data_IF_929074220439
#
_entry.id   IF_929074220439
#
_cell.length_a   1.000
_cell.length_b   1.000
_cell.length_c   1.000
_cell.angle_alpha   90.00
_cell.angle_beta   90.00
_cell.angle_gamma   90.00
#
_symmetry.space_group_name_H-M   'P 1'
#
loop_
_entity.id
_entity.type
_entity.pdbx_description
1 polymer ?
#
# COMPACT_ATOMS: atom_id res chain seq x y z
N UNK A 1 -17.10 -6.58 -18.04
CA UNK A 1 -16.93 -5.48 -17.07
C UNK A 1 -16.16 -5.49 -15.79
N UNK A 2 -15.37 -4.12 -15.55
CA UNK A 2 -14.68 -4.22 -14.36
C UNK A 2 -15.44 -4.75 -13.05
N UNK A 3 -14.22 -5.36 -12.52
CA UNK A 3 -14.70 -6.04 -11.08
C UNK A 3 -14.31 -4.89 -10.04
N UNK A 4 -14.06 -3.59 -10.25
CA UNK A 4 -13.61 -2.51 -9.14
C UNK A 4 -13.21 -1.50 -9.90
N UNK A 5 -13.18 -0.16 -9.60
CA UNK A 5 -12.76 1.26 -10.07
C UNK A 5 -12.16 1.99 -9.23
N UNK A 6 -10.99 2.46 -9.56
CA UNK A 6 -10.20 3.73 -9.31
C UNK A 6 -10.03 4.67 -10.26
N UNK A 7 -9.43 5.87 -9.99
CA UNK A 7 -9.08 7.42 -10.94
C UNK A 7 -7.70 7.02 -11.44
N UNK A 8 -8.00 7.12 -12.31
CA UNK A 8 -6.42 7.58 -13.21
C UNK A 8 -6.29 8.95 -12.65
N UNK A 9 -5.09 9.46 -12.04
CA UNK A 9 -4.70 10.82 -12.08
C UNK A 9 -3.97 11.05 -13.47
N UNK A 10 -3.84 12.64 -13.37
CA UNK A 10 -2.51 13.40 -13.78
C UNK A 10 -1.29 12.56 -14.19
N UNK A 11 -0.65 12.35 -13.06
CA UNK A 11 0.51 11.54 -13.44
C UNK A 11 0.66 10.00 -13.98
N UNK A 12 -0.70 9.64 -12.79
CA UNK A 12 -0.70 8.40 -13.92
C UNK A 12 -0.97 8.19 -15.55
N UNK A 13 -1.38 9.47 -16.10
CA UNK A 13 -2.22 9.60 -16.90
C UNK A 13 -1.23 10.12 -17.98
N UNK A 14 -0.44 10.99 -17.74
CA UNK A 14 1.00 11.24 -18.32
C UNK A 14 1.74 10.14 -18.82
N UNK A 15 2.15 9.21 -17.80
CA UNK A 15 2.59 7.91 -17.80
C UNK A 15 2.37 7.18 -18.69
N UNK A 16 0.94 6.55 -19.37
CA UNK A 16 0.31 5.97 -19.80
C UNK A 16 0.39 6.25 -21.17
N UNK A 17 0.26 7.99 -21.64
CA UNK A 17 0.18 8.19 -22.97
C UNK A 17 1.61 8.42 -23.70
N UNK A 18 2.83 8.69 -22.46
CA UNK A 18 4.12 8.33 -22.82
C UNK A 18 4.49 7.09 -23.29
N UNK A 19 3.98 6.40 -22.52
CA UNK A 19 4.34 4.85 -22.96
C UNK A 19 3.57 4.84 -24.62
N UNK A 20 2.88 5.32 -25.23
CA UNK A 20 1.36 4.90 -26.04
C UNK A 20 2.32 5.68 -26.93
N UNK A 21 3.17 6.89 -26.61
CA UNK A 21 4.08 7.80 -27.35
C UNK A 21 3.07 8.85 -27.90
N UNK A 22 2.38 9.68 -26.92
CA UNK A 22 1.02 10.55 -27.60
C UNK A 22 1.02 11.20 -26.22
N UNK A 23 2.03 12.14 -25.82
CA UNK A 23 2.01 13.10 -24.75
C UNK A 23 0.74 13.61 -24.67
N UNK A 24 -0.26 13.93 -23.67
CA UNK A 24 -1.24 15.06 -23.40
C UNK A 24 -2.55 14.13 -24.66
N UNK A 25 -2.59 13.23 -25.06
CA UNK A 25 -3.44 12.77 -25.81
C UNK A 25 -5.37 12.23 -25.11
N UNK A 26 -4.60 12.38 -23.26
CA UNK A 26 -6.44 11.84 -22.89
C UNK A 26 -5.99 13.43 -21.86
N UNK A 27 -5.59 14.32 -22.14
CA UNK A 27 -5.35 15.49 -20.73
C UNK A 27 -6.63 15.53 -20.89
N UNK A 28 -7.94 15.86 -21.52
CA UNK A 28 -8.68 16.23 -21.38
C UNK A 28 -9.87 15.21 -21.33
N UNK A 29 -9.59 13.98 -20.97
CA UNK A 29 -10.64 12.98 -21.18
C UNK A 29 -10.84 12.36 -19.77
N UNK A 30 -11.69 11.93 -19.06
CA UNK A 30 -12.49 10.74 -17.97
C UNK A 30 -11.69 9.23 -18.28
N UNK A 31 -10.71 9.34 -17.18
CA UNK A 31 -10.19 8.29 -17.50
C UNK A 31 -9.69 7.16 -15.78
N UNK A 32 -10.75 6.10 -16.12
CA UNK A 32 -10.68 5.01 -14.24
C UNK A 32 -9.92 3.56 -15.31
N UNK A 33 -9.23 3.23 -14.30
CA UNK A 33 -8.42 2.25 -14.34
C UNK A 33 -10.03 0.65 -13.41
N UNK A 34 -10.01 -0.28 -14.28
CA UNK A 34 -10.98 -0.96 -13.93
C UNK A 34 -10.36 -2.53 -13.69
N UNK A 35 -9.37 -2.34 -13.21
CA UNK A 35 -8.61 -3.60 -12.77
C UNK A 35 -7.62 -3.96 -13.73
N UNK A 36 -6.18 -4.36 -13.59
CA UNK A 36 -5.04 -4.68 -13.63
C UNK A 36 -4.74 -3.72 -15.24
N UNK A 37 -4.61 -4.36 -16.49
CA UNK A 37 -4.78 -3.53 -17.54
C UNK A 37 -5.50 -3.04 -18.16
N UNK A 38 -6.85 -3.00 -17.68
CA UNK A 38 -7.88 -2.60 -17.91
C UNK A 38 -8.18 -0.86 -17.55
N UNK A 39 -8.51 -0.02 -18.69
CA UNK A 39 -9.18 1.48 -18.67
C UNK A 39 -9.93 1.53 -19.38
N UNK A 40 -10.95 2.54 -18.95
CA UNK A 40 -12.35 3.36 -19.50
C UNK A 40 -11.80 4.84 -19.38
N UNK A 41 -11.96 4.91 -21.16
CA UNK A 41 -11.25 6.87 -21.65
C UNK A 41 -12.82 7.01 -22.34
N UNK A 42 -13.09 8.03 -21.65
CA UNK A 42 -14.49 8.38 -22.29
C UNK A 42 -15.87 7.81 -22.34
N UNK A 43 -15.70 6.33 -21.62
CA UNK A 43 -16.67 5.32 -22.00
C UNK A 43 -16.33 4.25 -22.54
N UNK A 44 -15.40 4.21 -23.41
CA UNK A 44 -14.50 3.33 -24.02
C UNK A 44 -13.22 2.38 -23.85
N UNK A 45 -13.15 1.31 -23.77
CA UNK A 45 -12.52 0.41 -23.40
C UNK A 45 -10.53 1.02 -24.01
N UNK A 46 -9.98 0.90 -22.86
CA UNK A 46 -9.06 0.52 -23.61
C UNK A 46 -7.78 -0.14 -22.70
N UNK A 47 -7.14 -1.39 -23.91
CA UNK A 47 -6.79 -2.38 -22.61
C UNK A 47 -4.69 -2.13 -23.25
N UNK A 48 -4.27 -2.40 -21.91
CA UNK A 48 -2.10 -2.15 -21.90
C UNK A 48 -1.89 -2.73 -21.10
N UNK A 49 -1.53 -3.84 -22.69
CA UNK A 49 -0.67 -4.89 -22.21
C UNK A 49 0.59 -4.86 -21.60
N UNK A 50 0.02 -4.87 -19.63
CA UNK A 50 1.76 -4.45 -19.26
C UNK A 50 2.85 -5.37 -19.13
N UNK A 51 3.04 -6.62 -19.35
CA UNK A 51 3.75 -7.54 -20.21
C UNK A 51 4.30 -7.03 -21.16
N UNK A 52 3.88 -6.93 -22.53
CA UNK A 52 4.12 -5.92 -23.61
C UNK A 52 4.95 -4.89 -23.62
N UNK A 53 4.34 -3.92 -22.57
CA UNK A 53 5.06 -2.42 -21.87
C UNK A 53 5.65 -2.81 -21.32
N UNK A 54 6.87 -3.60 -20.19
CA UNK A 54 7.53 -3.97 -19.11
C UNK A 54 9.11 -4.73 -20.49
N UNK A 55 8.18 -4.95 -21.42
CA UNK A 55 9.11 -5.80 -22.16
C UNK A 55 10.08 -4.80 -22.85
N UNK A 56 9.21 -4.02 -23.56
CA UNK A 56 9.69 -2.99 -24.99
C UNK A 56 9.59 -2.19 -24.55
N UNK A 57 9.56 -1.49 -23.02
CA UNK A 57 9.78 0.10 -22.71
C UNK A 57 11.10 0.09 -22.45
N UNK A 58 11.72 1.68 -22.63
CA UNK A 58 13.12 2.13 -21.68
C UNK A 58 12.23 3.10 -20.93
N UNK A 59 12.97 2.46 -19.84
CA UNK A 59 12.28 3.40 -18.73
C UNK A 59 13.07 4.93 -18.34
N UNK A 60 14.92 4.66 -18.79
CA UNK A 60 15.74 5.83 -18.79
C UNK A 60 14.81 6.90 -19.90
N UNK A 61 14.28 6.67 -20.71
CA UNK A 61 13.47 7.79 -21.99
C UNK A 61 12.76 8.23 -21.36
N UNK A 62 11.80 6.82 -20.60
CA UNK A 62 9.78 7.48 -20.14
C UNK A 62 10.65 8.22 -18.79
N UNK A 63 11.20 8.07 -18.10
CA UNK A 63 11.98 9.05 -16.98
C UNK A 63 11.81 10.38 -17.57
N UNK A 64 13.23 10.31 -18.96
CA UNK A 64 13.51 12.02 -19.15
C UNK A 64 12.14 12.27 -19.78
N UNK A 65 11.40 11.82 -20.33
CA UNK A 65 10.27 12.52 -21.11
C UNK A 65 9.02 12.57 -19.73
N UNK A 66 9.11 12.05 -19.00
CA UNK A 66 8.11 12.74 -17.52
C UNK A 66 8.21 14.01 -17.18
N UNK A 67 10.12 14.24 -16.66
CA UNK A 67 10.57 15.00 -16.39
C UNK A 67 10.27 16.43 -17.54
N UNK A 68 10.42 15.78 -18.43
CA UNK A 68 10.16 17.28 -19.89
C UNK A 68 8.81 17.89 -19.83
N UNK A 69 7.58 16.75 -19.45
CA UNK A 69 6.57 17.17 -19.24
C UNK A 69 5.95 17.37 -18.39
N UNK A 70 6.76 17.52 -17.21
CA UNK A 70 6.28 17.80 -15.63
C UNK A 70 5.21 18.56 -15.34
N UNK A 71 6.17 20.23 -16.01
CA UNK A 71 5.62 20.79 -15.66
C UNK A 71 4.51 21.73 -16.57
N UNK A 72 4.41 21.52 -17.76
CA UNK A 72 2.82 21.05 -18.31
C UNK A 72 1.85 20.49 -17.80
N UNK A 73 2.17 19.04 -16.99
CA UNK A 73 1.74 18.28 -16.59
C UNK A 73 0.44 19.07 -15.45
N UNK A 74 1.04 20.06 -14.85
CA UNK A 74 1.17 20.41 -13.38
C UNK A 74 -0.42 21.20 -13.43
N UNK A 75 -0.71 22.11 -14.10
CA UNK A 75 -2.50 22.70 -14.93
C UNK A 75 -3.09 21.51 -14.85
N UNK A 76 -3.11 19.95 -15.07
CA UNK A 76 -4.12 19.17 -15.14
C UNK A 76 -4.13 18.33 -13.58
N UNK A 77 -2.86 18.81 -13.26
CA UNK A 77 -2.84 18.07 -11.32
C UNK A 77 -4.09 18.82 -10.41
N UNK A 78 -3.64 20.57 -10.60
CA UNK A 78 -4.18 21.53 -9.81
C UNK A 78 -5.60 20.98 -10.03
N UNK A 79 -5.94 20.92 -11.23
CA UNK A 79 -7.26 21.62 -11.48
C UNK A 79 -8.10 19.47 -11.53
N UNK A 80 -7.34 18.73 -10.84
CA UNK A 80 -7.98 17.63 -10.97
C UNK A 80 -9.54 17.05 -10.25
N UNK A 81 -9.74 17.25 -8.88
CA UNK A 81 -10.28 17.01 -7.73
C UNK A 81 -11.89 18.25 -8.47
N UNK A 82 -11.64 19.54 -8.82
CA UNK A 82 -12.67 19.88 -9.58
C UNK A 82 -13.05 20.04 -11.32
N UNK A 83 -12.43 19.01 -11.56
CA UNK A 83 -12.86 18.29 -13.20
C UNK A 83 -14.47 17.78 -12.96
N UNK A 84 -14.73 18.06 -14.39
CA UNK A 84 -16.28 17.67 -14.41
C UNK A 84 -16.11 16.26 -14.62
N UNK A 85 -15.53 15.40 -14.78
CA UNK A 85 -15.66 14.04 -14.50
C UNK A 85 -15.88 13.74 -12.96
N UNK A 86 -14.74 14.33 -11.58
CA UNK A 86 -14.50 14.15 -10.43
C UNK A 86 -15.92 14.48 -9.93
N UNK A 87 -16.28 15.45 -10.27
CA UNK A 87 -17.48 16.45 -9.85
C UNK A 87 -19.26 15.81 -9.99
N UNK A 88 -19.31 14.77 -11.24
CA UNK A 88 -20.03 14.33 -11.78
C UNK A 88 -20.39 12.58 -11.06
N UNK A 89 -18.98 11.90 -10.95
CA UNK A 89 -18.54 10.83 -10.25
C UNK A 89 -19.29 10.64 -8.86
N UNK A 90 -18.90 12.06 -7.97
CA UNK A 90 -18.86 12.32 -7.02
C UNK A 90 -20.47 12.39 -6.67
N UNK A 91 -21.59 13.24 -7.68
CA UNK A 91 -22.89 13.93 -7.30
C UNK A 91 -23.32 12.31 -8.06
N UNK A 92 -23.29 11.63 -9.02
CA UNK A 92 -23.75 10.66 -9.04
C UNK A 92 -23.83 9.06 -8.13
N UNK A 93 -22.76 9.20 -7.55
CA UNK A 93 -23.11 7.97 -6.56
C UNK A 93 -23.29 8.79 -4.95
N UNK A 94 -23.76 9.68 -4.83
CA UNK A 94 -24.00 10.86 -3.27
C UNK A 94 -24.57 9.57 -2.68
N UNK A 95 -25.96 8.71 -3.43
CA UNK A 95 -26.87 7.76 -2.28
C UNK A 95 -25.62 6.60 -2.03
N UNK A 96 -24.78 6.34 -2.24
CA UNK A 96 -23.83 4.79 -2.17
C UNK A 96 -23.02 5.87 -1.28
N UNK A 97 -22.26 6.90 -1.57
CA UNK A 97 -21.33 7.21 -0.60
C UNK A 97 -22.26 7.52 1.06
N UNK A 98 -23.47 8.23 1.14
CA UNK A 98 -24.06 8.68 2.14
C UNK A 98 -24.39 7.08 2.69
N UNK A 99 -24.71 6.47 2.27
CA UNK A 99 -24.79 4.80 2.64
C UNK A 99 -23.66 3.96 2.83
N UNK A 100 -22.32 3.83 2.76
CA UNK A 100 -21.65 3.46 2.87
C UNK A 100 -20.66 4.22 4.55
N UNK A 101 -20.68 5.49 4.16
CA UNK A 101 -20.08 6.26 5.42
C UNK A 101 -21.17 6.66 6.79
N UNK A 102 -22.67 6.50 6.21
CA UNK A 102 -23.50 6.19 7.68
C UNK A 102 -23.34 4.83 8.68
N UNK A 103 -23.13 3.52 7.37
CA UNK A 103 -23.08 2.40 8.01
C UNK A 103 -21.65 2.29 8.58
N UNK A 104 -20.39 2.60 7.97
CA UNK A 104 -19.15 2.74 8.65
C UNK A 104 -18.71 3.60 10.02
N UNK A 105 -19.91 5.03 10.18
CA UNK A 105 -19.49 6.01 10.82
C UNK A 105 -20.66 5.48 12.29
N UNK A 106 -21.39 4.46 11.80
CA UNK A 106 -22.24 4.19 13.08
C UNK A 106 -21.61 2.53 13.74
N UNK A 107 -21.15 1.22 12.83
CA UNK A 107 -20.06 0.50 13.32
C UNK A 107 -19.25 1.05 14.49
N UNK A 108 -18.73 1.95 13.43
CA UNK A 108 -17.41 2.53 14.84
C UNK A 108 -17.80 3.27 15.98
N UNK A 109 -19.18 3.75 15.98
CA UNK A 109 -19.51 4.22 17.28
C UNK A 109 -20.25 3.21 18.45
N UNK A 110 -20.52 2.02 17.68
CA UNK A 110 -21.17 0.99 18.49
C UNK A 110 -20.33 0.08 19.02
N UNK A 111 -19.03 -0.10 18.20
CA UNK A 111 -17.89 -0.37 18.78
C UNK A 111 -17.41 0.17 19.90
N UNK A 112 -17.22 1.61 19.70
CA UNK A 112 -16.28 2.47 20.93
C UNK A 112 -16.82 2.55 21.81
N UNK A 113 -18.38 2.14 21.97
CA UNK A 113 -19.28 2.48 23.01
C UNK A 113 -18.60 2.33 24.43
N UNK A 114 -18.70 3.02 25.72
CA UNK A 114 -18.02 3.01 27.03
C UNK A 114 -16.55 2.30 26.50
N UNK A 115 -15.77 2.11 25.75
CA UNK A 115 -14.30 2.49 25.21
C UNK A 115 -13.69 3.25 25.95
N UNK A 116 -12.44 3.58 26.69
CA UNK A 116 -11.80 5.10 26.87
C UNK A 116 -10.74 5.29 25.46
N UNK A 117 -10.71 6.66 25.82
CA UNK A 117 -10.18 7.12 24.65
C UNK A 117 -8.47 6.49 24.28
N UNK A 118 -7.35 7.05 25.69
CA UNK A 118 -6.63 6.02 25.85
C UNK A 118 -6.63 4.32 25.78
N UNK A 119 -7.74 3.78 25.49
CA UNK A 119 -7.60 2.14 24.78
C UNK A 119 -8.19 1.94 23.49
N UNK A 120 -8.05 2.99 22.96
CA UNK A 120 -8.34 2.95 21.17
C UNK A 120 -6.74 3.47 20.36
N UNK A 121 -6.99 2.92 19.34
CA UNK A 121 -6.10 3.56 18.40
C UNK A 121 -5.89 3.21 16.93
N UNK A 122 -5.50 3.82 15.87
CA UNK A 122 -6.08 3.52 14.54
C UNK A 122 -4.53 3.06 14.20
N UNK A 123 -4.81 1.39 13.52
CA UNK A 123 -3.63 0.91 12.91
C UNK A 123 -3.53 1.64 11.40
N UNK A 124 -2.44 2.60 11.58
CA UNK A 124 -2.31 3.48 10.77
C UNK A 124 -1.04 3.37 9.36
N UNK A 125 -1.20 2.64 8.42
CA UNK A 125 -0.59 2.48 7.31
C UNK A 125 0.42 3.54 6.36
N UNK A 126 -0.55 4.89 6.52
CA UNK A 126 -0.19 5.67 5.17
C UNK A 126 -0.41 5.20 3.83
N UNK A 127 -1.63 4.46 3.98
CA UNK A 127 -2.19 3.98 2.78
C UNK A 127 -3.55 4.50 2.56
N UNK A 128 -4.10 4.25 1.25
CA UNK A 128 -5.79 5.11 1.19
C UNK A 128 -6.52 4.34 2.31
N UNK A 129 -6.64 3.32 2.24
CA UNK A 129 -7.35 2.42 3.23
C UNK A 129 -7.64 3.05 4.64
N UNK A 130 -6.51 2.39 5.05
CA UNK A 130 -6.11 3.62 6.40
C UNK A 130 -6.35 5.00 6.85
N UNK A 131 -5.85 5.88 5.96
CA UNK A 131 -6.20 7.07 5.83
C UNK A 131 -8.14 7.32 5.60
N UNK A 132 -8.58 6.38 5.17
CA UNK A 132 -9.56 6.55 4.97
C UNK A 132 -10.49 6.16 6.49
N UNK A 133 -10.30 4.66 7.10
CA UNK A 133 -10.28 4.23 8.42
C UNK A 133 -9.81 5.54 9.52
N UNK A 134 -8.98 6.35 9.20
CA UNK A 134 -8.44 7.19 10.16
C UNK A 134 -9.44 8.61 10.07
N UNK A 135 -9.92 8.97 9.47
CA UNK A 135 -10.76 10.33 8.94
C UNK A 135 -12.00 10.12 9.65
N UNK A 136 -13.07 8.70 8.87
CA UNK A 136 -13.74 7.94 9.43
C UNK A 136 -14.21 7.57 11.23
N UNK A 137 -13.17 7.39 11.46
CA UNK A 137 -12.78 7.58 13.26
C UNK A 137 -12.92 9.11 13.63
N UNK A 138 -12.29 9.40 13.17
CA UNK A 138 -12.41 10.68 13.85
C UNK A 138 -13.71 11.52 13.78
N UNK A 139 -14.42 11.54 12.89
CA UNK A 139 -15.43 12.00 11.84
C UNK A 139 -16.77 11.39 12.79
N UNK A 140 -16.75 9.70 13.44
CA UNK A 140 -17.47 9.05 13.87
C UNK A 140 -17.08 9.34 15.32
N UNK A 141 -16.59 9.72 16.18
CA UNK A 141 -16.22 9.42 17.65
C UNK A 141 -15.71 11.20 17.66
N UNK A 142 -15.84 11.83 16.99
CA UNK A 142 -15.79 13.49 17.07
C UNK A 142 -14.50 14.23 18.25
N UNK A 143 -13.22 12.69 18.07
CA UNK A 143 -12.03 13.12 18.89
C UNK A 143 -10.84 13.01 18.22
N UNK A 144 -9.46 13.24 18.20
CA UNK A 144 -8.58 12.66 17.99
C UNK A 144 -8.44 11.47 18.96
N UNK A 145 -8.12 10.10 18.12
CA UNK A 145 -7.40 8.80 18.61
C UNK A 145 -5.98 8.65 18.16
N UNK A 146 -5.32 7.68 19.27
CA UNK A 146 -4.26 7.63 18.96
C UNK A 146 -3.87 6.76 17.78
N UNK A 147 -2.99 7.43 16.84
CA UNK A 147 -2.45 6.32 15.41
C UNK A 147 -1.03 5.90 15.68
N UNK A 148 -1.16 4.40 15.30
CA UNK A 148 0.07 3.27 15.26
C UNK A 148 0.84 3.44 14.01
N UNK A 149 1.63 4.29 13.72
CA UNK A 149 2.46 3.92 12.65
C UNK A 149 3.45 3.08 12.40
N UNK A 150 3.49 1.81 11.88
CA UNK A 150 4.87 1.09 11.23
C UNK A 150 5.38 1.36 10.11
N UNK A 151 6.65 2.37 10.76
CA UNK A 151 7.78 2.33 9.73
C UNK A 151 8.51 0.88 9.91
N UNK A 152 8.74 0.04 8.90
CA UNK A 152 9.14 -0.75 8.55
C UNK A 152 10.91 -0.03 7.59
N UNK A 153 11.30 1.34 8.08
CA UNK A 153 12.70 1.34 7.07
C UNK A 153 12.35 1.07 5.76
N UNK A 154 11.59 0.22 4.99
CA UNK A 154 11.23 -0.08 3.24
C UNK A 154 9.91 0.64 2.60
N UNK A 155 9.42 1.30 3.62
CA UNK A 155 8.10 1.86 2.81
C UNK A 155 8.71 2.89 1.33
N UNK A 156 7.72 3.24 0.60
CA UNK A 156 7.64 4.12 -0.91
C UNK A 156 8.46 5.38 -0.35
N UNK A 157 9.35 6.09 -0.42
CA UNK A 157 9.94 7.49 -0.72
C UNK A 157 8.28 8.60 -0.18
N UNK A 158 7.66 8.34 -1.38
CA UNK A 158 5.85 8.39 -0.82
C UNK A 158 5.91 8.60 0.44
N UNK A 159 5.93 7.68 1.31
CA UNK A 159 4.82 7.75 2.54
C UNK A 159 5.29 8.31 2.91
N UNK A 160 7.06 8.94 3.46
CA UNK A 160 7.54 9.79 4.34
C UNK A 160 7.15 11.20 4.22
N UNK A 161 6.79 11.77 2.92
CA UNK A 161 6.50 12.63 2.65
C UNK A 161 4.94 12.73 3.03
N UNK A 162 4.25 12.10 2.68
CA UNK A 162 2.64 11.28 3.24
C UNK A 162 2.27 11.83 4.38
N UNK A 163 3.31 10.76 5.18
CA UNK A 163 3.15 11.26 7.05
C UNK A 163 3.50 12.56 7.39
N UNK A 164 4.51 13.03 6.56
CA UNK A 164 4.54 14.24 6.94
C UNK A 164 3.82 15.66 7.34
N UNK A 165 2.99 15.48 6.23
CA UNK A 165 2.20 16.16 5.26
C UNK A 165 0.48 15.71 6.41
N UNK A 166 0.32 15.06 6.38
CA UNK A 166 -0.20 13.72 7.47
C UNK A 166 0.13 14.59 8.85
N UNK A 167 0.71 14.49 9.75
CA UNK A 167 0.68 15.04 10.84
C UNK A 167 0.78 16.70 11.08
N UNK A 168 0.93 17.30 9.80
CA UNK A 168 1.23 18.88 9.55
C UNK A 168 -0.37 19.16 9.24
N UNK A 169 -1.06 18.29 9.01
CA UNK A 169 -2.59 18.85 9.33
C UNK A 169 -3.37 18.64 9.98
N UNK A 170 -2.70 17.50 11.04
CA UNK A 170 -3.50 16.91 11.91
C UNK A 170 -2.41 16.86 13.05
N UNK A 171 -2.53 18.36 13.41
CA UNK A 171 -1.22 18.35 14.97
C UNK A 171 -1.55 17.98 16.19
N UNK A 172 -3.26 17.47 16.61
CA UNK A 172 -3.68 16.63 17.46
C UNK A 172 -3.81 15.25 17.54
N UNK A 173 -3.14 14.53 16.17
CA UNK A 173 -3.36 13.18 16.31
C UNK A 173 -1.85 12.75 16.94
N UNK A 174 -2.04 11.95 18.02
CA UNK A 174 -0.83 11.69 18.50
C UNK A 174 -0.50 10.33 17.90
N UNK A 175 0.34 10.46 17.15
CA UNK A 175 1.09 9.37 15.93
C UNK A 175 2.37 8.98 16.77
N UNK A 176 2.60 7.74 17.10
CA UNK A 176 3.33 6.77 17.54
C UNK A 176 3.85 5.97 16.57
N UNK A 177 5.29 6.74 16.13
CA UNK A 177 6.01 5.30 14.99
C UNK A 177 6.27 4.27 15.98
N UNK A 178 6.31 2.93 15.36
CA UNK A 178 6.76 1.71 15.76
C UNK A 178 7.83 1.52 14.76
N UNK A 179 9.08 1.63 14.87
CA UNK A 179 10.40 1.45 14.05
C UNK A 179 11.13 0.22 14.41
N UNK A 180 12.01 -0.54 13.67
CA UNK A 180 12.83 -1.35 14.50
C UNK A 180 14.14 -0.40 14.41
N UNK A 181 15.28 -0.64 15.18
CA UNK A 181 16.10 0.35 15.35
C UNK A 181 17.67 -0.47 15.35
N UNK A 182 17.81 -1.88 15.58
CA UNK A 182 18.59 -3.01 15.69
C UNK A 182 19.04 -3.57 14.35
N UNK A 183 18.05 -3.49 13.55
CA UNK A 183 18.57 -4.62 12.38
C UNK A 183 18.88 -3.72 10.97
N UNK A 184 19.45 -4.21 10.21
CA UNK A 184 19.52 -3.31 8.80
C UNK A 184 19.19 -4.13 7.39
N UNK A 185 18.42 -3.84 6.83
CA UNK A 185 17.75 -4.85 6.07
C UNK A 185 18.57 -5.21 4.70
N UNK A 186 19.61 -4.35 4.36
CA UNK A 186 20.55 -5.07 3.53
C UNK A 186 21.67 -6.11 4.06
N UNK A 187 21.72 -5.70 5.31
CA UNK A 187 22.77 -6.72 6.16
C UNK A 187 21.87 -8.29 6.47
N UNK A 188 20.53 -8.29 7.21
CA UNK A 188 20.06 -9.41 6.61
C UNK A 188 19.76 -9.84 5.25
N UNK A 189 20.10 -9.41 4.29
CA UNK A 189 19.80 -9.80 3.05
C UNK A 189 21.28 -10.52 2.56
N UNK A 190 22.23 -9.96 3.44
CA UNK A 190 23.37 -10.83 3.31
C UNK A 190 23.53 -11.65 4.06
N UNK A 191 23.27 -12.03 4.80
CA UNK A 191 23.06 -13.16 6.06
C UNK A 191 22.33 -14.22 5.78
N UNK A 192 21.15 -13.73 5.45
CA UNK A 192 19.66 -14.89 5.42
C UNK A 192 19.24 -14.78 3.77
N UNK A 193 19.72 -13.89 2.94
CA UNK A 193 18.58 -13.93 1.52
C UNK A 193 18.13 -12.75 1.60
N UNK A 194 17.87 -12.37 0.50
CA UNK A 194 16.77 -11.21 -0.15
C UNK A 194 15.15 -12.07 0.78
N UNK A 195 14.28 -11.41 0.87
CA UNK A 195 13.05 -11.98 1.25
C UNK A 195 12.15 -12.56 -0.08
N UNK A 196 11.71 -13.61 0.01
CA UNK A 196 10.22 -14.27 -0.55
C UNK A 196 8.97 -14.50 -0.14
N UNK A 197 8.27 -14.59 -1.00
CA UNK A 197 6.90 -15.09 -0.71
C UNK A 197 6.67 -15.94 -0.09
N UNK A 198 7.63 -16.84 0.39
CA UNK A 198 7.86 -18.43 1.45
C UNK A 198 8.68 -17.41 2.70
N UNK A 199 9.69 -16.82 2.04
CA UNK A 199 10.53 -16.38 3.54
C UNK A 199 10.14 -15.04 3.66
N UNK A 200 9.10 -14.79 4.33
CA UNK A 200 8.67 -13.30 4.68
C UNK A 200 9.68 -12.45 6.27
N UNK A 201 10.65 -13.10 6.47
CA UNK A 201 11.29 -12.58 7.29
C UNK A 201 11.47 -10.94 7.90
N UNK A 202 11.28 -10.62 6.59
CA UNK A 202 11.05 -8.87 7.06
C UNK A 202 9.76 -8.37 7.72
N UNK A 203 8.66 -9.01 7.86
CA UNK A 203 8.01 -8.51 8.09
C UNK A 203 7.81 -8.77 9.26
N UNK A 204 8.44 -10.20 9.86
CA UNK A 204 8.42 -10.19 11.23
C UNK A 204 9.46 -9.33 11.96
N UNK A 205 10.52 -9.24 11.03
CA UNK A 205 11.96 -8.28 12.31
C UNK A 205 11.13 -6.86 11.31
N UNK A 206 11.00 -6.35 10.35
CA UNK A 206 11.04 -4.98 10.50
C UNK A 206 9.02 -4.41 10.62
N UNK A 207 8.57 -5.47 11.04
CA UNK A 207 7.00 -5.10 10.77
C UNK A 207 6.14 -5.37 11.85
N UNK A 208 6.15 -6.95 11.91
CA UNK A 208 5.53 -7.43 13.30
C UNK A 208 5.63 -6.42 14.88
N UNK A 209 6.97 -7.33 14.32
CA UNK A 209 7.57 -7.50 15.57
C UNK A 209 7.95 -6.07 16.33
N UNK A 210 8.02 -4.73 15.87
CA UNK A 210 8.12 -3.10 16.23
C UNK A 210 6.74 -2.74 16.82
N UNK A 211 5.97 -2.85 15.85
CA UNK A 211 4.12 -2.72 16.37
C UNK A 211 4.17 -3.15 17.48
N UNK A 212 4.07 -4.79 17.77
CA UNK A 212 4.00 -5.56 18.79
C UNK A 212 4.33 -5.15 20.09
N UNK A 213 5.75 -4.63 19.97
CA UNK A 213 6.39 -3.76 21.44
C UNK A 213 5.61 -2.48 21.47
N UNK A 214 5.58 -1.61 20.38
CA UNK A 214 5.21 -0.10 20.65
C UNK A 214 3.46 -0.54 21.38
N UNK A 215 2.57 -1.03 20.51
CA UNK A 215 1.60 -1.50 21.48
C UNK A 215 1.53 -2.22 22.93
N UNK A 216 2.38 -2.95 23.17
CA UNK A 216 2.44 -3.32 24.55
C UNK A 216 2.91 -2.58 25.42
N UNK A 217 3.94 -1.34 24.94
CA UNK A 217 4.73 -0.56 25.91
C UNK A 217 3.63 0.88 25.92
N UNK A 218 2.71 0.72 25.39
CA UNK A 218 2.01 2.23 24.95
C UNK A 218 0.70 1.81 25.90
N UNK A 219 -0.02 0.56 26.23
CA UNK A 219 -1.73 0.17 26.50
C UNK A 219 -0.86 -1.34 27.23
N UNK A 220 -0.03 -0.89 28.27
CA UNK A 220 0.56 -1.91 29.41
C UNK A 220 -0.73 -1.97 30.62
N UNK A 221 -1.17 -0.95 30.74
CA UNK A 221 -2.18 -1.22 31.91
C UNK A 221 -3.61 -1.10 31.53
N UNK A 222 -3.87 -1.00 30.30
CA UNK A 222 -5.36 -1.30 29.28
C UNK A 222 -5.36 -3.01 29.68
N UNK A 223 -6.84 -2.92 30.21
CA UNK A 223 -7.36 -4.41 29.83
C UNK A 223 -7.80 -5.00 28.84
N UNK A 224 -8.30 -3.66 27.98
CA UNK A 224 -9.14 -4.51 26.00
C UNK A 224 -8.39 -3.03 25.56
N UNK A 225 -8.24 -3.18 24.35
CA UNK A 225 -8.00 -2.14 23.67
C UNK A 225 -8.49 -2.61 21.87
N UNK A 226 -9.07 -1.07 21.74
CA UNK A 226 -9.58 -1.57 20.36
C UNK A 226 -9.44 -0.93 19.14
N UNK A 227 -8.81 -1.91 18.23
CA UNK A 227 -8.31 -1.16 17.17
C UNK A 227 -8.67 -1.29 15.80
N UNK A 228 -9.11 -0.03 15.64
CA UNK A 228 -9.24 0.34 13.94
C UNK A 228 -8.05 -0.09 12.51
N UNK A 229 -8.68 -0.75 11.68
CA UNK A 229 -7.74 -1.59 10.90
C UNK A 229 -8.88 -1.21 9.42
N UNK A 230 -7.27 -0.74 8.46
CA UNK A 230 -8.13 -0.72 6.74
C UNK A 230 -8.14 -1.83 5.91
N UNK A 231 -8.39 -2.53 6.93
CA UNK A 231 -8.64 -4.02 5.83
C UNK A 231 -9.83 -4.14 5.24
N UNK A 232 -9.68 -4.83 3.81
CA UNK A 232 -11.10 -4.62 3.05
C UNK A 232 -10.84 -6.57 2.44
N UNK A 233 -12.48 -6.98 2.36
CA UNK A 233 -12.58 -8.79 1.70
C UNK A 233 -12.03 -8.68 0.18
N UNK A 234 -12.41 -7.29 -0.17
CA UNK A 234 -12.09 -7.57 -2.04
C UNK A 234 -10.60 -7.29 -2.14
N UNK A 235 -9.44 -7.00 -1.43
CA UNK A 235 -8.37 -6.97 -1.91
C UNK A 235 -7.41 -8.04 -1.66
N UNK A 236 -7.99 -9.49 -1.64
CA UNK A 236 -7.48 -10.92 -2.05
C UNK A 236 -8.32 -11.55 -1.92
N UNK A 237 -8.26 -12.74 -2.26
CA UNK A 237 -9.10 -14.13 -2.57
C UNK A 237 -9.01 -14.76 -0.61
N UNK A 238 -7.63 -14.59 0.18
CA UNK A 238 -7.21 -14.54 1.36
C UNK A 238 -7.91 -13.81 2.23
N UNK A 239 -8.36 -12.31 2.05
CA UNK A 239 -8.92 -11.79 2.70
C UNK A 239 -10.35 -11.72 2.54
N UNK A 240 -10.96 -12.24 1.99
CA UNK A 240 -12.51 -12.75 1.60
C UNK A 240 -13.17 -13.02 2.73
N UNK A 241 -12.71 -13.89 3.69
CA UNK A 241 -12.84 -14.61 4.62
C UNK A 241 -12.82 -14.20 6.12
N UNK A 242 -11.89 -12.71 5.96
CA UNK A 242 -11.86 -12.02 7.40
C UNK A 242 -13.49 -11.74 7.67
N UNK A 243 -13.19 -11.98 9.10
CA UNK A 243 -14.61 -11.20 10.28
C UNK A 243 -14.09 -9.86 10.09
N UNK A 244 -15.58 -9.39 10.35
CA UNK A 244 -15.57 -7.96 10.74
C UNK A 244 -14.70 -7.48 11.99
N UNK A 245 -15.25 -8.46 13.02
CA UNK A 245 -14.24 -8.18 14.36
C UNK A 245 -13.19 -9.41 14.51
N UNK A 246 -12.24 -9.27 15.18
CA UNK A 246 -11.70 -10.58 15.38
C UNK A 246 -10.94 -9.88 16.68
N UNK A 247 -10.59 -11.12 17.74
CA UNK A 247 -9.45 -11.20 18.92
C UNK A 247 -8.39 -11.74 18.34
N UNK A 248 -7.36 -10.79 18.18
CA UNK A 248 -6.37 -11.03 17.53
C UNK A 248 -5.18 -11.74 18.62
N UNK A 249 -5.12 -12.73 18.41
CA UNK A 249 -4.17 -13.91 19.13
C UNK A 249 -2.79 -13.70 19.19
N UNK A 250 -2.33 -12.77 18.49
CA UNK A 250 -1.18 -12.49 18.70
C UNK A 250 -0.65 -10.87 19.02
N UNK A 251 -1.53 -10.43 19.41
CA UNK A 251 -1.40 -9.24 20.61
C UNK A 251 -2.44 -9.19 21.60
N UNK A 252 -2.43 -9.60 23.20
CA UNK A 252 -2.83 -10.04 24.17
C UNK A 252 -3.55 -8.71 24.12
N UNK A 253 -4.96 -9.24 24.53
CA UNK A 253 -5.79 -8.30 24.75
C UNK A 253 -6.82 -7.01 23.84
N UNK A 254 -6.43 -7.40 22.33
CA UNK A 254 -6.66 -6.51 21.07
C UNK A 254 -7.92 -6.71 20.47
N UNK A 255 -9.09 -6.25 20.30
CA UNK A 255 -10.04 -6.05 19.84
C UNK A 255 -10.25 -5.56 17.98
N UNK A 256 -10.03 -6.05 17.30
CA UNK A 256 -9.52 -5.74 16.06
C UNK A 256 -10.91 -5.41 15.25
N UNK A 257 -11.27 -4.13 14.65
CA UNK A 257 -12.36 -4.05 13.60
C UNK A 257 -12.13 -3.71 12.83
N UNK A 258 -12.54 -3.40 11.47
CA UNK A 258 -12.23 -3.48 10.11
C UNK A 258 -13.58 -2.89 9.77
N UNK A 259 -14.17 -1.75 10.00
CA UNK A 259 -14.99 -0.75 9.44
C UNK A 259 -15.44 -0.22 8.24
N UNK A 260 -14.32 -0.60 7.21
CA UNK A 260 -14.48 -0.49 6.05
C UNK A 260 -14.28 -2.27 4.69
N UNK A 261 -14.67 -3.29 6.27
CA UNK A 261 -14.32 -4.52 5.23
C UNK A 261 -15.01 -4.76 4.47
N UNK A 262 -16.32 -4.29 3.90
CA UNK A 262 -16.93 -4.60 2.07
C UNK A 262 -16.83 -3.69 1.89
N UNK A 263 -15.98 -2.54 1.65
CA UNK A 263 -15.59 -1.12 0.88
C UNK A 263 -15.11 -2.05 -0.14
N UNK A 264 -15.39 -1.55 -1.65
CA UNK A 264 -14.52 -1.87 -2.50
C UNK A 264 -13.44 -0.58 -2.81
N UNK A 265 -12.42 -0.75 -3.97
CA UNK A 265 -11.64 0.79 -3.93
C UNK A 265 -12.50 1.61 -4.55
N UNK A 266 -13.30 1.45 -5.23
CA UNK A 266 -14.66 2.51 -6.01
C UNK A 266 -15.16 3.26 -4.73
N UNK A 267 -15.29 2.57 -3.51
CA UNK A 267 -16.13 3.14 -1.95
C UNK A 267 -14.92 3.96 -1.73
N UNK A 268 -14.21 3.64 -1.58
CA UNK A 268 -12.62 3.93 -0.82
C UNK A 268 -11.98 5.47 -1.67
N UNK A 269 -11.76 5.50 -3.24
CA UNK A 269 -11.99 6.12 -4.09
C UNK A 269 -13.01 7.75 -3.77
N UNK A 270 -14.19 6.90 -3.95
CA UNK A 270 -15.19 8.23 -3.76
C UNK A 270 -15.37 8.45 -2.47
N UNK A 271 -15.07 7.81 -1.46
CA UNK A 271 -14.81 8.45 -0.09
C UNK A 271 -13.60 10.19 0.07
N UNK A 272 -12.45 9.57 -0.86
CA UNK A 272 -11.05 10.39 -0.70
C UNK A 272 -11.96 11.54 -1.58
N UNK A 273 -12.34 11.14 -2.53
CA UNK A 273 -12.58 12.40 -3.79
C UNK A 273 -13.57 13.69 -3.06
N UNK A 274 -14.48 12.25 -2.25
CA UNK A 274 -15.86 13.48 -1.99
C UNK A 274 -15.24 14.43 -0.79
N UNK A 275 -14.40 14.04 0.64
CA UNK A 275 -14.46 14.70 1.32
C UNK A 275 -12.71 15.48 1.53
N UNK A 276 -12.06 15.32 -0.16
CA UNK A 276 -10.81 15.72 -0.61
C UNK A 276 -9.84 15.44 0.72
N UNK A 277 -9.74 14.74 0.97
CA UNK A 277 -8.71 13.80 1.49
C UNK A 277 -6.98 13.83 1.45
N UNK A 278 -6.70 14.16 1.87
CA UNK A 278 -4.69 13.67 1.21
C UNK A 278 -4.45 12.15 1.52
N UNK A 279 -3.48 12.41 -0.03
CA UNK A 279 -3.18 10.35 0.13
C UNK A 279 -2.52 10.52 -0.30
N UNK A 280 -1.54 9.38 0.11
CA UNK A 280 0.02 9.13 -0.82
C UNK A 280 0.20 9.02 -2.10
N UNK A 281 1.15 10.27 -2.56
CA UNK A 281 1.39 10.68 -4.13
C UNK A 281 1.36 9.15 -4.62
N UNK A 282 1.86 7.93 -4.45
CA UNK A 282 2.37 6.60 -5.36
C UNK A 282 1.01 6.40 -5.96
N UNK A 283 -0.33 6.53 -5.46
CA UNK A 283 -1.33 6.53 -5.70
C UNK A 283 -1.78 7.19 -7.00
N UNK A 284 -1.01 8.13 -6.78
CA UNK A 284 -1.07 9.30 -8.70
C UNK A 284 -0.18 8.84 -9.35
N UNK A 285 0.70 8.19 -8.95
CA UNK A 285 1.41 7.26 -10.06
C UNK A 285 0.86 5.95 -10.47
N UNK A 286 -0.04 5.73 -10.23
CA UNK A 286 -0.89 4.41 -10.93
C UNK A 286 -0.41 3.45 -9.70
N UNK A 287 0.54 3.04 -8.73
CA UNK A 287 0.42 1.75 -7.45
C UNK A 287 -0.96 1.64 -7.29
N UNK A 288 -1.36 0.53 -7.27
CA UNK A 288 -2.31 -0.24 -6.77
C UNK A 288 -2.55 -0.34 -5.45
N UNK A 289 -1.18 -0.39 -4.84
CA UNK A 289 -0.73 -0.42 -2.84
C UNK A 289 0.27 0.46 -2.88
N UNK A 290 0.33 0.79 -1.54
CA UNK A 290 1.79 1.36 -1.26
C UNK A 290 1.69 0.30 0.08
N UNK A 291 3.33 0.22 0.07
CA UNK A 291 4.27 -0.68 1.41
C UNK A 291 5.53 -0.76 0.90
N UNK A 292 6.33 -1.84 1.20
CA UNK A 292 7.58 -2.22 1.19
C UNK A 292 8.19 -1.62 -0.19
N UNK A 293 9.00 -0.81 -0.99
CA UNK A 293 9.55 -1.07 -2.02
C UNK A 293 10.39 -2.08 -2.72
N UNK A 294 10.92 -2.87 -1.69
CA UNK A 294 11.28 -4.34 -2.06
C UNK A 294 10.60 -5.48 -1.84
N UNK A 295 9.04 -5.12 -1.50
CA UNK A 295 8.39 -6.30 -1.34
C UNK A 295 8.34 -7.98 -2.53
N UNK A 296 9.00 -9.33 -2.47
CA UNK A 296 8.26 -10.11 -3.04
C UNK A 296 6.93 -10.12 -3.50
N UNK A 297 6.12 -9.43 -2.91
CA UNK A 297 4.56 -9.67 -3.13
C UNK A 297 4.11 -7.95 -3.87
N UNK A 298 5.03 -7.31 -5.12
CA UNK A 298 4.61 -6.49 -5.51
C UNK A 298 4.32 -7.12 -7.02
N UNK A 299 3.66 -6.51 -7.53
CA UNK A 299 3.29 -6.83 -8.85
C UNK A 299 4.28 -6.51 -10.04
N UNK A 300 4.34 -7.62 -11.21
CA UNK A 300 6.09 -6.90 -12.02
C UNK A 300 4.76 -5.42 -12.94
N UNK A 301 3.69 -4.78 -12.46
CA UNK A 301 3.39 -3.27 -12.43
C UNK A 301 4.22 -2.57 -11.70
N UNK A 302 3.57 -2.99 -10.90
CA UNK A 302 4.22 -2.03 -9.12
C UNK A 302 5.87 -1.99 -9.58
N UNK A 303 6.78 -2.73 -9.86
CA UNK A 303 8.00 -3.06 -10.17
C UNK A 303 8.60 -2.34 -11.06
N UNK A 304 7.92 -2.19 -12.30
CA UNK A 304 8.04 -1.30 -13.26
C UNK A 304 7.85 0.29 -12.74
N UNK A 305 6.55 0.47 -11.99
CA UNK A 305 6.75 2.06 -11.52
C UNK A 305 7.99 2.02 -10.11
N UNK A 306 8.23 1.12 -9.77
CA UNK A 306 9.28 1.71 -8.85
C UNK A 306 10.61 1.75 -9.88
N UNK A 307 10.65 0.93 -10.72
CA UNK A 307 11.87 1.64 -11.61
C UNK A 307 11.95 2.74 -12.02
N UNK A 308 10.94 3.53 -12.52
CA UNK A 308 10.79 5.16 -13.25
C UNK A 308 10.53 5.86 -12.06
N UNK A 309 10.10 5.53 -10.93
CA UNK A 309 9.83 6.59 -9.23
C UNK A 309 10.38 6.16 -8.42
N UNK A 310 11.48 4.93 -8.49
CA UNK A 310 12.22 5.39 -7.40
C UNK A 310 13.70 4.47 -7.89
N UNK A 311 14.18 5.22 -8.76
CA UNK A 311 15.03 4.12 -9.84
C UNK A 311 16.72 3.84 -8.73
N UNK A 312 16.42 4.82 -7.78
CA UNK A 312 17.69 4.56 -7.02
C UNK A 312 17.51 3.36 -6.45
N UNK A 313 16.55 3.16 -5.40
CA UNK A 313 15.97 1.70 -4.80
C UNK A 313 16.10 0.56 -5.41
N UNK A 314 15.21 0.96 -6.15
CA UNK A 314 14.57 -0.53 -7.72
C UNK A 314 16.16 -1.02 -7.60
N UNK A 315 17.18 -0.08 -8.50
CA UNK A 315 19.10 -0.29 -9.08
C UNK A 315 19.16 -0.80 -7.72
N UNK A 316 19.20 -0.51 -6.59
CA UNK A 316 20.51 -0.74 -5.04
C UNK A 316 19.86 -2.53 -5.18
N UNK A 317 18.53 -2.42 -4.64
CA UNK A 317 17.88 -3.89 -4.26
C UNK A 317 18.08 -4.65 -5.55
N UNK A 318 17.93 -4.35 -7.49
CA UNK A 318 18.16 -5.36 -8.03
C UNK A 318 19.74 -5.73 -7.96
N UNK A 319 20.68 -4.96 -7.89
CA UNK A 319 22.29 -5.44 -7.70
C UNK A 319 22.38 -6.48 -6.27
N UNK A 320 21.46 -6.47 -5.15
CA UNK A 320 21.54 -7.16 -3.90
C UNK A 320 21.03 -8.64 -3.95
N UNK A 321 20.29 -8.66 -5.33
CA UNK A 321 19.14 -9.81 -5.59
C UNK A 321 20.55 -10.51 -6.64
N UNK A 322 21.20 -9.74 -7.62
CA UNK A 322 22.34 -10.25 -8.71
C UNK A 322 23.17 -11.03 -7.71
N UNK A 323 23.92 -10.05 -6.69
CA UNK A 323 25.11 -10.61 -5.57
C UNK A 323 24.84 -11.80 -4.69
N UNK A 324 23.42 -12.00 -4.26
CA UNK A 324 23.08 -13.03 -3.83
C UNK A 324 22.94 -14.27 -4.60
N UNK A 325 22.30 -13.99 -6.21
CA UNK A 325 22.04 -14.99 -6.79
C UNK A 325 23.42 -15.90 -7.23
N UNK A 326 24.26 -14.90 -7.82
CA UNK A 326 26.31 -15.52 -7.91
C UNK A 326 26.72 -15.89 -6.56
N UNK A 327 26.44 -15.71 -5.60
CA UNK A 327 27.19 -16.24 -4.49
C UNK A 327 26.35 -17.56 -4.07
N UNK A 328 25.33 -17.72 -4.47
CA UNK A 328 24.70 -19.23 -4.50
C UNK A 328 24.43 -20.32 -4.75
N UNK A 329 25.69 -19.62 -6.74
CA UNK A 329 25.78 -20.55 -7.75
C UNK A 329 25.10 -20.79 -8.54
N UNK A 330 23.78 -20.01 -8.61
CA UNK A 330 22.83 -19.95 -9.96
C UNK A 330 23.40 -19.85 -11.06
N UNK A 331 23.50 -20.67 -12.49
CA UNK A 331 23.93 -20.73 -13.47
C UNK A 331 23.53 -19.32 -14.06
N UNK A 332 22.09 -19.49 -14.06
CA UNK A 332 21.17 -18.29 -14.88
C UNK A 332 20.72 -17.18 -14.12
N UNK A 333 21.92 -16.73 -13.32
CA UNK A 333 21.44 -15.91 -12.15
C UNK A 333 20.71 -14.40 -12.43
N UNK A 334 21.33 -14.16 -13.60
CA UNK A 334 20.42 -12.46 -14.80
C UNK A 334 19.28 -13.31 -14.77
N UNK A 335 18.90 -14.11 -15.41
CA UNK A 335 17.41 -14.37 -16.28
C UNK A 335 16.91 -14.52 -14.91
N UNK A 336 17.68 -15.59 -13.78
CA UNK A 336 16.79 -15.88 -12.44
C UNK A 336 15.96 -14.49 -11.75
N UNK A 337 16.71 -13.70 -11.84
CA UNK A 337 16.49 -12.35 -11.22
C UNK A 337 15.57 -11.10 -12.10
N UNK A 338 15.76 -11.24 -13.42
CA UNK A 338 15.08 -10.32 -14.40
C UNK A 338 13.49 -10.72 -14.64
N UNK A 339 13.47 -12.03 -14.71
CA UNK A 339 12.02 -12.87 -14.54
C UNK A 339 11.38 -13.23 -13.43
N UNK A 340 11.94 -12.64 -12.05
CA UNK A 340 11.83 -12.40 -10.86
C UNK A 340 11.26 -13.94 -10.36
N UNK A 341 12.24 -14.67 -10.92
CA UNK A 341 12.09 -16.32 -9.97
C UNK A 341 12.70 -16.20 -8.89
N UNK A 342 13.27 -15.09 -8.27
CA UNK A 342 13.86 -15.27 -6.90
C UNK A 342 12.77 -15.54 -5.91
N UNK A 343 11.50 -14.74 -6.16
CA UNK A 343 10.29 -14.33 -5.23
C UNK A 343 9.82 -15.73 -5.36
N UNK A 344 10.21 -17.04 -6.13
CA UNK A 344 10.02 -18.24 -5.18
C UNK A 344 10.31 -19.16 -4.21
N UNK A 345 11.48 -18.38 -4.27
CA UNK A 345 12.68 -19.52 -3.50
C UNK A 345 11.83 -19.64 -2.01
N UNK A 346 12.15 -21.32 -1.56
CA UNK A 346 11.41 -22.19 -0.19
C UNK A 346 12.89 -21.83 0.92
N UNK A 347 13.76 -21.34 0.59
CA UNK A 347 15.04 -21.15 1.92
C UNK A 347 16.11 -20.58 1.73
N UNK A 348 17.13 -20.46 2.44
CA UNK A 348 18.13 -19.66 2.68
C UNK A 348 19.74 -20.69 2.08
N UNK A 349 18.86 -21.31 0.75
CA UNK A 349 19.30 -22.66 -0.09
C UNK A 349 21.21 -21.93 -0.37
N UNK A 350 22.45 -22.07 0.16
CA UNK A 350 23.42 -21.34 -0.78
C UNK A 350 24.03 -20.58 0.61
N UNK A 351 23.70 -20.18 2.04
CA UNK A 351 24.52 -19.56 2.84
C UNK A 351 24.43 -20.32 3.97
N UNK A 352 25.76 -21.43 4.34
CA UNK A 352 26.18 -22.11 5.58
C UNK A 352 25.32 -21.56 6.63
N UNK A 353 24.99 -20.30 6.86
CA UNK A 353 24.69 -19.24 8.01
C UNK A 353 23.66 -19.71 8.61
N UNK A 354 22.56 -20.20 7.33
CA UNK A 354 21.12 -19.77 7.25
C UNK A 354 20.54 -21.50 7.49
N UNK A 355 21.60 -22.56 8.16
CA UNK A 355 21.27 -23.78 8.57
C UNK A 355 21.30 -23.57 9.89
N UNK A 356 21.70 -22.71 10.98
CA UNK A 356 22.14 -22.65 12.37
C UNK A 356 21.25 -21.67 12.98
N UNK A 357 20.90 -20.97 12.57
CA UNK A 357 19.99 -19.77 13.28
C UNK A 357 18.61 -19.74 12.15
N UNK A 358 18.17 -21.79 12.33
CA UNK A 358 16.45 -21.63 12.75
C UNK A 358 16.20 -21.34 14.08
N UNK A 359 15.68 -19.93 13.91
CA UNK A 359 14.69 -19.11 14.85
C UNK A 359 13.65 -19.70 13.94
N UNK A 360 12.61 -20.54 14.92
CA UNK A 360 11.67 -21.30 13.64
C UNK A 360 10.84 -19.86 13.20
N UNK A 361 10.79 -19.76 12.25
CA UNK A 361 10.08 -19.03 11.65
C UNK A 361 9.18 -19.42 10.98
N UNK A 362 7.75 -19.82 11.72
CA UNK A 362 6.06 -20.47 11.01
C UNK A 362 5.77 -19.43 9.90
N UNK A 363 6.30 -19.73 9.01
CA UNK A 363 5.62 -18.68 8.05
C UNK A 363 3.72 -18.53 8.28
N UNK A 364 3.85 -16.89 8.02
CA UNK A 364 2.83 -16.48 7.96
C UNK A 364 1.64 -17.09 7.20
N UNK A 365 1.81 -17.64 6.39
CA UNK A 365 1.28 -18.23 5.23
C UNK A 365 0.44 -19.61 5.58
N UNK A 366 1.00 -19.79 6.46
CA UNK A 366 0.21 -21.40 7.29
C UNK A 366 -1.21 -21.25 8.44
N UNK A 367 -1.32 -20.33 8.73
CA UNK A 367 -2.39 -19.45 9.07
C UNK A 367 -3.25 -19.23 8.40
N UNK A 368 -3.45 -19.16 7.47
CA UNK A 368 -3.98 -18.30 6.29
C UNK A 368 -5.32 -19.28 5.50
N UNK A 369 -4.86 -20.92 5.82
CA UNK A 369 -5.63 -21.55 5.45
C UNK A 369 -6.07 -22.63 6.25
N UNK A 370 -6.50 -22.64 7.78
CA UNK A 370 -7.28 -23.38 8.78
C UNK A 370 -8.41 -22.30 9.20
#
# INVERSE_FOLDING_TARGET
MGTDLRPVFPEERLLLEIILKEPFKFANSSIWNVGGSCYIVDGKKLHLSYAKIIKESNVKEIISELNKHKKENQKFIENYFNSRSVVHFIKINSRRLNSITYEAVNYIRESAKGIQEDEMFVSFSGGKDSTVVSDLVINALGKNVIHIYGDTTLEYPTSESYIKRFKEKHPLIPMLTAKNKDQDFNNLCEVIGPPSRMLRWCCTVFKTGAITKKIDSTFKDSKSILTFQGIRRNESLSRSKYDRESNDSKIKKQIAINPIIDWTDFDVWLYILSNNIDFNDAYRQGFSRVGCWCCPNNSAWSEFLSAIYMNDKYNLFKDILYRYAQKVGKPDWKTYIDDGEWKKRQGGNGLEISKKSLVSFKPCALEENT
#
